data_IF_553877682519
#
_entry.id   IF_553877682519
#
_cell.length_a   1.000
_cell.length_b   1.000
_cell.length_c   1.000
_cell.angle_alpha   90.00
_cell.angle_beta   90.00
_cell.angle_gamma   90.00
#
_symmetry.space_group_name_H-M   'P 1'
#
loop_
_entity.id
_entity.type
_entity.pdbx_description
1 polymer ?
#
# COMPACT_ATOMS: atom_id res chain seq x y z
N UNK A 1 -14.73 10.09 -16.78
CA UNK A 1 -14.33 10.78 -16.32
C UNK A 1 -13.09 10.14 -15.37
N UNK A 2 -12.00 10.19 -15.75
CA UNK A 2 -10.74 9.64 -15.21
C UNK A 2 -10.58 11.40 -13.81
N UNK A 3 -10.47 10.91 -12.86
CA UNK A 3 -10.10 12.26 -12.12
C UNK A 3 -9.02 11.90 -11.74
N UNK A 4 -8.09 13.08 -12.55
CA UNK A 4 -6.90 12.68 -12.87
C UNK A 4 -6.39 13.43 -11.32
N UNK A 5 -5.65 12.71 -10.45
CA UNK A 5 -5.27 12.63 -8.97
C UNK A 5 -3.58 13.58 -9.37
N UNK A 6 -3.27 14.60 -8.98
CA UNK A 6 -2.09 14.70 -9.37
C UNK A 6 -1.05 13.66 -8.60
N UNK A 7 -0.30 13.86 -9.87
CA UNK A 7 0.65 12.70 -9.25
C UNK A 7 1.82 13.18 -8.54
N UNK A 8 2.14 11.92 -7.44
CA UNK A 8 3.23 12.23 -6.62
C UNK A 8 4.24 12.50 -7.23
N UNK A 9 4.66 12.78 -8.47
CA UNK A 9 5.82 12.89 -9.39
C UNK A 9 5.99 14.30 -9.64
N UNK A 10 4.51 15.47 -9.30
CA UNK A 10 4.51 16.60 -9.60
C UNK A 10 5.03 17.48 -7.96
N UNK A 11 4.46 16.93 -7.14
CA UNK A 11 5.33 17.58 -5.89
C UNK A 11 6.85 16.90 -5.32
N UNK A 12 7.34 18.28 -5.92
CA UNK A 12 9.47 18.34 -5.58
C UNK A 12 9.40 18.16 -4.16
N UNK A 13 8.65 18.10 -3.10
CA UNK A 13 8.09 17.47 -2.05
C UNK A 13 8.49 15.98 -1.59
N UNK A 14 8.01 15.52 -2.28
CA UNK A 14 8.22 13.96 -2.26
C UNK A 14 9.18 13.76 -2.91
N UNK A 15 10.31 13.01 -2.44
CA UNK A 15 11.36 12.59 -2.90
C UNK A 15 11.04 10.65 -3.72
N UNK A 16 10.12 10.04 -3.00
CA UNK A 16 9.94 8.81 -4.03
C UNK A 16 8.28 8.64 -3.93
N UNK A 17 7.74 7.12 -3.86
CA UNK A 17 6.50 7.04 -3.94
C UNK A 17 6.35 6.20 -2.90
N UNK A 18 7.25 5.98 -1.87
CA UNK A 18 6.84 5.37 -0.49
C UNK A 18 7.23 6.80 0.63
N UNK A 19 6.98 7.66 0.45
CA UNK A 19 7.23 8.69 1.21
C UNK A 19 8.47 8.96 2.45
N UNK A 20 9.90 8.37 1.85
CA UNK A 20 10.46 8.46 2.57
C UNK A 20 10.02 7.04 3.83
N UNK A 21 9.36 6.72 3.79
CA UNK A 21 9.08 5.95 5.19
C UNK A 21 10.04 4.98 5.44
N UNK A 22 10.36 4.71 6.64
CA UNK A 22 11.90 4.07 7.35
C UNK A 22 11.68 2.61 6.63
N UNK A 23 9.84 1.92 6.58
CA UNK A 23 10.40 0.64 6.05
C UNK A 23 8.85 0.59 5.05
N UNK A 24 8.76 -0.48 4.06
CA UNK A 24 8.48 -1.10 3.28
C UNK A 24 8.56 -2.06 2.88
N UNK A 25 6.85 -2.93 3.24
CA UNK A 25 6.94 -4.03 3.28
C UNK A 25 5.94 -4.46 1.60
N UNK A 26 6.41 -5.56 1.23
CA UNK A 26 6.01 -5.69 -0.46
C UNK A 26 4.97 -7.04 -0.23
N UNK A 27 3.67 -6.80 -0.28
CA UNK A 27 3.09 -8.14 -0.71
C UNK A 27 2.83 -8.66 -2.05
N UNK A 28 2.94 -9.87 -1.90
CA UNK A 28 3.25 -10.79 -3.26
C UNK A 28 1.87 -11.38 -3.27
N UNK A 29 1.54 -11.29 -4.65
CA UNK A 29 -0.02 -11.79 -4.85
C UNK A 29 0.83 -13.55 -6.00
N UNK A 30 -0.09 -14.62 -6.16
CA UNK A 30 0.44 -15.64 -7.21
C UNK A 30 -0.17 -14.45 -8.57
N UNK A 31 1.10 -14.76 -9.80
CA UNK A 31 0.45 -13.96 -11.33
C UNK A 31 -1.08 -14.76 -11.83
N UNK A 32 -1.69 -14.10 -12.33
CA UNK A 32 -2.86 -15.04 -12.76
C UNK A 32 -3.99 -15.84 -12.25
N UNK A 33 -3.70 -15.61 -10.82
CA UNK A 33 -4.94 -15.98 -9.53
C UNK A 33 -6.48 -15.03 -9.60
N UNK A 34 -6.84 -15.41 -10.00
CA UNK A 34 -8.42 -14.71 -9.54
C UNK A 34 -8.17 -13.59 -8.59
N UNK A 35 -8.03 -13.92 -7.44
CA UNK A 35 -7.82 -13.04 -6.29
C UNK A 35 -7.10 -12.87 -5.74
N UNK A 36 -6.05 -12.42 -6.35
CA UNK A 36 -4.35 -11.97 -6.00
C UNK A 36 -4.24 -11.03 -5.62
N UNK A 37 -5.34 -9.73 -6.25
CA UNK A 37 -4.90 -8.70 -5.97
C UNK A 37 -5.81 -8.22 -4.03
N UNK A 38 -6.89 -8.96 -4.10
CA UNK A 38 -8.09 -9.04 -3.07
C UNK A 38 -7.40 -9.64 -1.72
N UNK A 39 -6.77 -10.58 -1.88
CA UNK A 39 -5.65 -11.50 -0.87
C UNK A 39 -4.72 -10.41 -0.50
N UNK A 40 -3.72 -9.64 -1.55
CA UNK A 40 -2.56 -8.89 -0.85
C UNK A 40 -3.16 -7.44 -0.13
N UNK A 41 -4.46 -6.98 -0.50
CA UNK A 41 -5.20 -6.29 0.17
C UNK A 41 -5.69 -6.44 1.35
N UNK A 42 -6.52 -7.62 2.02
CA UNK A 42 -6.78 -8.05 2.82
C UNK A 42 -5.58 -8.18 4.10
N UNK A 43 -4.64 -8.58 3.56
CA UNK A 43 -3.40 -9.03 3.95
C UNK A 43 -2.95 -7.22 4.68
N UNK A 44 -2.42 -6.52 3.79
CA UNK A 44 -2.07 -5.31 3.65
C UNK A 44 -3.12 -4.80 5.03
N UNK A 45 -4.50 -5.01 5.12
CA UNK A 45 -5.42 -4.39 6.19
C UNK A 45 -4.70 -5.02 7.21
N UNK A 46 -4.97 -6.18 7.62
CA UNK A 46 -4.29 -6.87 8.80
C UNK A 46 -3.19 -6.27 9.23
N UNK A 47 -2.11 -5.84 8.48
CA UNK A 47 -0.93 -4.91 8.83
C UNK A 47 -0.94 -4.02 9.55
N UNK A 48 -1.88 -3.12 8.73
CA UNK A 48 -2.14 -1.78 9.45
C UNK A 48 -2.58 -1.81 10.45
N UNK A 49 -4.17 -2.95 10.77
CA UNK A 49 -4.63 -2.76 12.23
C UNK A 49 -3.16 -3.41 13.12
N UNK A 50 -2.60 -4.14 12.86
CA UNK A 50 -1.48 -5.05 13.74
C UNK A 50 -0.30 -3.62 14.34
N UNK A 51 0.06 -3.17 13.34
CA UNK A 51 0.84 -1.73 13.51
C UNK A 51 -0.30 -0.62 14.14
N UNK A 52 -1.13 -0.29 14.54
CA UNK A 52 -1.69 0.18 14.93
C UNK A 52 -1.71 -0.32 16.43
N UNK A 53 -2.04 -1.06 16.80
CA UNK A 53 -2.34 -1.80 17.84
C UNK A 53 -0.64 -2.21 18.74
N UNK A 54 0.46 -2.33 17.94
CA UNK A 54 1.64 -2.29 18.34
C UNK A 54 2.22 -0.72 18.55
N UNK A 55 1.13 0.44 18.58
CA UNK A 55 1.71 1.28 18.67
C UNK A 55 2.56 2.67 17.68
N UNK A 56 2.79 1.73 16.37
CA UNK A 56 3.47 2.21 14.89
C UNK A 56 2.30 2.90 14.04
N UNK A 57 2.43 3.39 12.83
CA UNK A 57 1.57 4.01 11.93
C UNK A 57 2.00 4.07 10.50
N UNK A 58 0.99 3.21 9.60
CA UNK A 58 0.97 2.81 8.86
C UNK A 58 0.18 3.11 7.31
N UNK A 59 0.65 3.21 6.07
CA UNK A 59 -0.09 3.70 5.28
C UNK A 59 -0.21 2.50 3.95
N UNK A 60 -1.24 2.05 3.26
CA UNK A 60 -1.36 1.75 1.97
C UNK A 60 -1.11 2.28 0.81
N UNK A 61 0.01 1.79 0.23
CA UNK A 61 0.47 2.16 -1.39
C UNK A 61 -0.01 1.37 -2.43
N UNK A 62 -0.88 1.79 -3.20
CA UNK A 62 -1.18 1.26 -4.15
C UNK A 62 -0.47 1.38 -5.63
N UNK A 63 0.08 2.44 -5.55
CA UNK A 63 0.85 2.95 -7.36
C UNK A 63 2.40 2.73 -7.22
N UNK A 64 2.46 1.82 -6.45
CA UNK A 64 4.45 1.09 -6.31
C UNK A 64 4.31 -0.38 -7.45
N UNK A 65 3.07 -0.77 -7.85
CA UNK A 65 2.70 -1.93 -8.31
C UNK A 65 3.83 -1.78 -10.02
N UNK A 66 3.39 -0.80 -10.50
CA UNK A 66 3.88 -0.11 -11.72
C UNK A 66 5.27 -0.15 -11.38
N UNK A 67 6.42 0.24 -10.49
CA UNK A 67 7.40 0.60 -10.27
C UNK A 67 8.34 -1.08 -10.06
N UNK A 68 7.23 -2.12 -9.72
CA UNK A 68 7.92 -3.13 -9.26
C UNK A 68 7.59 -4.20 -11.20
N UNK A 69 6.77 -3.54 -11.82
CA UNK A 69 6.79 -3.90 -13.15
C UNK A 69 7.73 -3.81 -14.06
N UNK A 70 8.78 -2.69 -13.58
CA UNK A 70 9.98 -2.15 -14.37
C UNK A 70 10.74 -3.21 -13.92
N UNK A 71 12.10 -2.94 -14.62
CA UNK A 71 13.25 -4.21 -14.84
C UNK A 71 14.11 -3.74 -13.47
N UNK A 72 14.15 -2.60 -12.56
CA UNK A 72 14.85 -2.90 -11.64
C UNK A 72 13.69 -3.15 -10.30
N UNK A 73 12.48 -3.00 -10.61
CA UNK A 73 11.82 -4.22 -9.25
C UNK A 73 11.73 -5.77 -9.72
N UNK A 74 12.00 -5.59 -10.79
CA UNK A 74 12.42 -7.57 -11.46
C UNK A 74 13.24 -7.44 -10.62
N UNK A 75 14.17 -6.96 -11.00
CA UNK A 75 15.95 -7.17 -11.01
C UNK A 75 15.89 -7.66 -8.43
N UNK A 76 14.85 -6.45 -8.14
CA UNK A 76 14.79 -6.58 -6.27
C UNK A 76 14.06 -7.99 -6.31
N UNK A 77 12.94 -8.21 -7.31
CA UNK A 77 12.08 -9.76 -6.55
C UNK A 77 13.17 -11.04 -6.77
N UNK A 78 14.00 -10.78 -7.82
CA UNK A 78 15.13 -11.47 -7.88
C UNK A 78 16.02 -11.97 -6.70
N UNK A 79 16.91 -10.64 -5.95
CA UNK A 79 17.47 -10.65 -5.27
C UNK A 79 16.89 -11.19 -3.98
N UNK A 80 15.87 -11.19 -4.01
CA UNK A 80 14.83 -11.25 -2.22
C UNK A 80 14.54 -12.74 -2.26
N UNK A 81 14.66 -13.29 -4.02
CA UNK A 81 14.54 -14.94 -4.39
C UNK A 81 12.76 -15.07 -4.14
N UNK A 82 12.04 -14.33 -4.83
CA UNK A 82 10.69 -14.16 -5.04
C UNK A 82 10.50 -15.16 -6.41
N UNK A 83 9.37 -15.84 -6.07
CA UNK A 83 9.00 -17.13 -7.56
C UNK A 83 8.64 -15.82 -8.72
N UNK A 84 9.55 -16.66 -9.81
CA UNK A 84 8.72 -15.89 -11.02
C UNK A 84 7.30 -15.88 -11.00
N UNK A 85 6.50 -16.71 -10.47
CA UNK A 85 5.09 -16.63 -10.41
C UNK A 85 4.38 -16.01 -9.76
N UNK A 86 5.20 -14.94 -9.17
CA UNK A 86 4.78 -14.08 -7.76
C UNK A 86 5.12 -12.62 -8.65
N UNK A 87 3.85 -11.19 -8.37
CA UNK A 87 3.94 -10.31 -8.64
C UNK A 87 3.71 -9.67 -7.19
N UNK A 88 4.43 -8.36 -7.11
CA UNK A 88 4.04 -7.35 -6.53
C UNK A 88 2.52 -6.79 -6.50
N UNK A 89 1.71 -6.51 -5.43
CA UNK A 89 0.35 -6.45 -5.22
C UNK A 89 -0.29 -5.06 -4.36
N UNK A 90 0.32 -5.14 -3.25
CA UNK A 90 0.20 -3.79 -2.23
C UNK A 90 1.11 -3.73 -1.22
N UNK A 91 1.23 -2.43 -0.70
CA UNK A 91 2.43 -2.11 -0.18
C UNK A 91 2.67 -1.37 1.15
N UNK A 92 2.83 -1.34 1.96
CA UNK A 92 2.53 -0.77 3.63
C UNK A 92 3.56 -0.22 3.80
N UNK A 93 3.64 0.55 4.18
CA UNK A 93 4.72 1.62 4.60
C UNK A 93 4.58 1.74 6.43
N UNK A 94 5.69 1.60 6.99
CA UNK A 94 5.94 1.29 8.27
C UNK A 94 6.44 2.82 8.96
N UNK A 95 6.33 3.06 10.13
CA UNK A 95 7.23 4.47 10.75
C UNK A 95 6.37 4.62 11.94
N UNK A 96 6.43 5.72 12.50
CA UNK A 96 6.11 6.67 13.12
C UNK A 96 5.18 8.24 13.48
N UNK A 97 4.55 8.53 14.02
CA UNK A 97 3.65 9.74 13.41
C UNK A 97 4.77 10.80 14.07
N UNK A 98 4.73 11.77 13.55
CA UNK A 98 6.43 12.88 12.78
C UNK A 98 5.30 14.57 13.65
N UNK A 99 4.96 14.34 14.72
CA UNK A 99 3.80 15.52 14.82
C UNK A 99 2.63 15.22 15.14
N UNK A 100 1.79 16.19 15.53
CA UNK A 100 -0.17 15.96 16.10
C UNK A 100 -0.26 14.54 15.46
N UNK A 101 -0.99 14.06 16.22
CA UNK A 101 -1.66 12.72 15.53
C UNK A 101 -2.76 13.48 14.29
N UNK A 102 -3.12 12.68 13.81
CA UNK A 102 -3.96 13.04 12.53
C UNK A 102 -5.30 13.01 12.90
N UNK A 103 -6.37 14.17 12.78
CA UNK A 103 -7.67 13.58 13.17
C UNK A 103 -8.76 12.91 12.58
N UNK A 104 -9.70 11.83 12.67
CA UNK A 104 -10.39 11.07 11.91
C UNK A 104 -11.47 12.42 11.31
N UNK A 105 -11.29 12.00 10.15
CA UNK A 105 -12.83 12.68 9.28
C UNK A 105 -13.83 11.90 9.98
N UNK A 106 -15.08 13.10 9.60
CA UNK A 106 -15.97 12.23 10.01
C UNK A 106 -16.70 11.45 9.28
N UNK A 107 -17.73 10.17 9.52
CA UNK A 107 -18.09 9.51 8.57
C UNK A 107 -19.23 9.73 7.24
N UNK A 108 -19.28 9.58 6.45
CA UNK A 108 -20.74 10.04 5.49
C UNK A 108 -22.05 9.23 6.31
N UNK A 109 -22.79 10.18 6.21
CA UNK A 109 -24.17 9.30 6.88
C UNK A 109 -24.98 8.50 5.59
N UNK A 110 -25.43 7.60 5.69
CA UNK A 110 -26.81 6.75 5.14
C UNK A 110 -25.52 5.81 4.32
N UNK A 111 -24.48 5.16 4.53
CA UNK A 111 -23.60 4.44 3.93
C UNK A 111 -23.35 2.87 4.75
N UNK A 112 -24.21 2.78 5.40
CA UNK A 112 -24.86 1.16 6.06
C UNK A 112 -26.04 0.92 5.94
N UNK A 113 -26.79 0.05 5.44
CA UNK A 113 -27.91 -0.21 5.24
C UNK A 113 -27.93 -1.67 6.06
N UNK A 114 -29.15 -1.63 6.99
CA UNK A 114 -29.12 -3.20 7.56
C UNK A 114 -30.91 -3.47 7.21
N UNK A 115 -30.34 -4.77 6.64
CA UNK A 115 -31.77 -4.91 6.03
C UNK A 115 -32.11 -6.43 7.22
N UNK A 116 -33.27 -6.20 7.92
CA UNK A 116 -33.80 -6.95 8.68
C UNK A 116 -34.44 -8.55 7.75
#
# INVERSE_FOLDING_TARGET
MKIEQPSVIDDSKIKNGFYDAPTVCVIFGQRDFLYNVADAFCMAENMILAAHELGGDSCIISRAEETFALPAGKRFMQEWGVPENMEAKAFVTLGYCDGPYPQGKPRKKCRNVVIE
#
